data_IF_046226609424
#
_entry.id   IF_046226609424
#
_cell.length_a   1.000
_cell.length_b   1.000
_cell.length_c   1.000
_cell.angle_alpha   90.00
_cell.angle_beta   90.00
_cell.angle_gamma   90.00
#
_symmetry.space_group_name_H-M   'P 1'
#
loop_
_entity.id
_entity.type
_entity.pdbx_description
1 polymer ?
#
# COMPACT_ATOMS: atom_id res chain seq x y z
N UNK A 1 34.16 -22.58 35.31
CA UNK A 1 35.01 -21.85 35.11
C UNK A 1 34.48 -20.85 34.44
N UNK A 2 33.93 -19.56 35.71
CA UNK A 2 33.14 -18.46 35.31
C UNK A 2 33.90 -17.02 35.05
N UNK A 3 33.89 -16.73 33.41
CA UNK A 3 35.36 -16.02 33.06
C UNK A 3 34.34 -14.37 33.82
N UNK A 4 35.08 -13.91 34.06
CA UNK A 4 34.60 -12.46 35.10
C UNK A 4 34.27 -11.30 33.81
N UNK A 5 33.15 -10.60 34.51
CA UNK A 5 31.92 -10.03 33.49
C UNK A 5 32.95 -8.94 32.45
N UNK A 6 34.09 -8.49 33.59
CA UNK A 6 34.98 -7.30 32.86
C UNK A 6 35.96 -7.52 31.55
N UNK A 7 36.37 -8.87 31.38
CA UNK A 7 36.94 -9.84 30.42
C UNK A 7 36.06 -10.18 29.49
N UNK A 8 35.22 -10.56 29.56
CA UNK A 8 33.87 -10.76 28.63
C UNK A 8 33.61 -9.07 27.69
N UNK A 9 33.41 -8.16 28.06
CA UNK A 9 33.51 -7.10 27.66
C UNK A 9 34.79 -6.37 27.37
N UNK A 10 35.81 -7.08 27.02
CA UNK A 10 37.46 -6.75 26.81
C UNK A 10 37.25 -7.41 25.59
N UNK A 11 37.10 -9.08 25.79
CA UNK A 11 37.02 -10.05 24.46
C UNK A 11 35.75 -9.88 23.61
N UNK A 12 34.77 -8.95 23.33
CA UNK A 12 33.57 -8.40 22.60
C UNK A 12 34.29 -7.33 22.10
N UNK A 13 35.07 -6.34 22.38
CA UNK A 13 35.46 -5.16 21.95
C UNK A 13 36.78 -5.51 20.79
N UNK A 14 37.66 -6.33 21.80
CA UNK A 14 39.09 -6.85 20.86
C UNK A 14 38.06 -8.18 19.45
N UNK A 15 37.33 -8.46 19.73
CA UNK A 15 36.97 -9.35 18.65
C UNK A 15 36.54 -8.52 17.09
N UNK A 16 35.77 -7.69 17.60
CA UNK A 16 35.04 -6.96 17.06
C UNK A 16 34.04 -7.77 16.35
N UNK A 17 33.44 -8.37 17.24
CA UNK A 17 32.20 -9.14 16.83
C UNK A 17 31.18 -7.77 16.59
N UNK A 18 30.89 -7.10 17.52
CA UNK A 18 29.78 -5.80 17.30
C UNK A 18 29.62 -4.74 15.84
N UNK A 19 31.12 -4.82 15.53
CA UNK A 19 31.16 -4.12 14.19
C UNK A 19 30.91 -5.06 13.00
N UNK A 20 30.92 -6.52 13.08
CA UNK A 20 30.70 -7.65 12.47
C UNK A 20 28.65 -7.82 12.33
N UNK A 21 28.83 -7.60 13.67
CA UNK A 21 26.63 -7.80 13.60
C UNK A 21 26.01 -6.62 13.06
N UNK A 22 26.82 -5.87 13.44
CA UNK A 22 26.47 -4.49 12.04
C UNK A 22 26.16 -4.51 10.89
N UNK A 23 27.65 -5.08 10.38
CA UNK A 23 27.75 -5.13 8.85
C UNK A 23 27.43 -6.58 8.37
N UNK A 24 26.51 -7.19 9.13
CA UNK A 24 25.74 -8.50 8.92
C UNK A 24 24.90 -8.00 7.80
N UNK A 25 24.92 -8.94 6.53
CA UNK A 25 23.96 -8.43 5.47
C UNK A 25 22.39 -9.38 6.34
N UNK A 26 21.34 -7.93 6.03
CA UNK A 26 20.14 -8.43 6.79
C UNK A 26 19.74 -9.97 5.91
N UNK A 27 19.62 -10.87 7.56
CA UNK A 27 19.05 -12.14 7.37
C UNK A 27 17.77 -12.36 6.22
N UNK A 28 17.75 -13.48 5.45
CA UNK A 28 16.72 -13.73 3.96
C UNK A 28 15.52 -14.30 5.17
N UNK A 29 14.38 -13.13 5.15
CA UNK A 29 13.27 -13.89 5.64
C UNK A 29 13.12 -14.98 5.24
N UNK A 30 12.58 -15.79 5.99
CA UNK A 30 11.88 -17.04 5.63
C UNK A 30 10.62 -16.81 4.56
N UNK A 31 10.53 -17.46 3.87
CA UNK A 31 9.30 -17.38 2.94
C UNK A 31 7.83 -17.75 3.50
N UNK A 32 8.24 -17.99 4.47
CA UNK A 32 6.53 -18.08 5.33
C UNK A 32 6.12 -16.78 6.00
N UNK A 33 7.18 -15.93 6.58
CA UNK A 33 7.19 -15.02 6.70
C UNK A 33 6.64 -13.88 6.15
N UNK A 34 7.03 -14.34 4.69
CA UNK A 34 6.97 -13.46 3.88
C UNK A 34 5.28 -13.33 3.34
N UNK A 35 4.89 -14.81 3.19
CA UNK A 35 3.63 -14.99 2.46
C UNK A 35 2.76 -14.54 4.02
N UNK A 36 2.77 -14.63 4.90
CA UNK A 36 2.61 -14.24 5.93
C UNK A 36 1.84 -12.58 6.73
N UNK A 37 2.97 -11.98 5.88
CA UNK A 37 3.56 -10.65 5.61
C UNK A 37 2.26 -9.72 4.79
N UNK A 38 2.15 -10.60 3.64
CA UNK A 38 1.40 -10.32 2.22
C UNK A 38 -0.25 -10.86 2.84
N UNK A 39 -0.40 -11.76 3.23
CA UNK A 39 -1.60 -12.09 3.71
C UNK A 39 -2.54 -11.41 4.55
N UNK A 40 -1.52 -10.68 5.78
CA UNK A 40 -2.13 -9.68 6.33
C UNK A 40 -2.31 -8.05 6.15
N UNK A 41 -1.94 -7.87 4.64
CA UNK A 41 -1.96 -7.07 3.77
C UNK A 41 -3.15 -7.22 2.69
N UNK A 42 -3.16 -8.42 2.28
CA UNK A 42 -4.47 -8.57 1.18
C UNK A 42 -5.74 -8.66 1.55
N UNK A 43 -5.72 -9.22 3.45
CA UNK A 43 -7.24 -9.47 3.63
C UNK A 43 -7.77 -7.94 3.84
N UNK A 44 -7.26 -7.25 4.53
CA UNK A 44 -7.56 -5.91 4.84
C UNK A 44 -8.08 -5.07 3.09
N UNK A 45 -6.82 -4.80 2.56
CA UNK A 45 -7.26 -4.88 0.78
C UNK A 45 -8.49 -5.40 0.51
N UNK A 46 -9.03 -6.54 0.36
CA UNK A 46 -9.55 -7.14 -0.21
C UNK A 46 -11.03 -6.77 0.81
N UNK A 47 -11.07 -6.68 1.87
CA UNK A 47 -12.61 -6.07 2.74
C UNK A 47 -12.45 -4.30 1.98
N UNK A 48 -11.13 -3.55 1.70
CA UNK A 48 -11.42 -2.40 1.34
C UNK A 48 -12.18 -2.42 0.09
N UNK A 49 -11.71 -3.31 -0.76
CA UNK A 49 -12.19 -3.46 -2.39
C UNK A 49 -13.85 -3.69 -2.06
N UNK A 50 -14.01 -4.60 -1.57
CA UNK A 50 -15.96 -4.86 -1.62
C UNK A 50 -16.43 -3.74 -0.91
N UNK A 51 -15.82 -3.24 0.13
CA UNK A 51 -16.52 -2.03 0.84
C UNK A 51 -16.54 -0.80 -0.19
N UNK A 52 -15.91 -0.76 -1.32
CA UNK A 52 -15.99 0.64 -1.55
C UNK A 52 -16.97 0.22 -3.01
N UNK A 53 -17.20 -1.47 -3.14
CA UNK A 53 -17.75 -1.75 -4.16
C UNK A 53 -19.44 -1.23 -3.91
N UNK A 54 -19.35 -1.92 -2.40
CA UNK A 54 -20.92 -1.74 -1.57
C UNK A 54 -21.39 -0.13 -2.13
N UNK A 55 -20.30 0.99 -1.22
CA UNK A 55 -20.22 2.08 -1.38
C UNK A 55 -20.64 3.11 -2.72
N UNK A 56 -19.89 2.46 -4.04
CA UNK A 56 -20.34 2.82 -5.18
C UNK A 56 -21.97 2.47 -5.51
N UNK A 57 -22.16 1.52 -5.33
CA UNK A 57 -23.91 1.16 -5.47
C UNK A 57 -24.42 1.90 -4.89
N UNK A 58 -24.37 2.01 -3.64
CA UNK A 58 -25.51 2.90 -2.66
C UNK A 58 -25.14 4.72 -3.14
N UNK A 59 -23.54 4.87 -3.27
CA UNK A 59 -23.70 6.45 -3.82
C UNK A 59 -24.98 6.26 -5.20
N UNK A 60 -24.59 5.37 -5.69
CA UNK A 60 -25.74 5.83 -7.47
C UNK A 60 -26.93 4.94 -7.18
N UNK A 61 -27.40 4.64 -5.71
CA UNK A 61 -28.84 3.81 -5.37
C UNK A 61 -29.12 2.97 -6.39
N UNK A 62 -28.37 1.72 -6.39
CA UNK A 62 -28.17 0.51 -7.26
C UNK A 62 -28.41 -0.27 -6.25
N UNK A 63 -28.98 -1.68 -6.80
CA UNK A 63 -28.90 -2.77 -5.92
C UNK A 63 -27.78 -3.38 -5.48
N UNK A 64 -27.42 -3.74 -5.11
CA UNK A 64 -25.53 -4.29 -4.66
C UNK A 64 -26.05 -5.74 -5.37
N UNK A 65 -25.26 -6.10 -7.03
CA UNK A 65 -25.65 -7.41 -7.24
C UNK A 65 -24.23 -7.72 -7.15
N UNK A 66 -24.59 -9.46 -6.41
CA UNK A 66 -23.14 -9.95 -5.66
C UNK A 66 -22.39 -10.73 -6.70
N UNK A 67 -23.28 -10.59 -7.76
CA UNK A 67 -22.58 -11.28 -9.34
C UNK A 67 -21.04 -10.61 -9.65
N UNK A 68 -22.02 -9.57 -9.56
CA UNK A 68 -20.65 -8.36 -10.15
C UNK A 68 -19.28 -7.75 -8.70
N UNK A 69 -19.92 -8.41 -7.61
CA UNK A 69 -19.04 -7.80 -6.77
C UNK A 69 -18.23 -9.39 -6.64
N UNK A 70 -18.79 -10.23 -6.79
CA UNK A 70 -17.91 -11.44 -7.10
C UNK A 70 -16.67 -12.00 -8.55
N UNK A 71 -17.73 -11.25 -9.38
CA UNK A 71 -16.65 -11.23 -10.58
C UNK A 71 -15.47 -10.17 -10.39
N UNK A 72 -15.74 -9.44 -9.84
CA UNK A 72 -14.55 -7.91 -9.42
C UNK A 72 -13.99 -8.52 -8.12
N UNK A 73 -13.89 -8.97 -7.43
CA UNK A 73 -13.47 -9.85 -6.43
C UNK A 73 -12.20 -11.33 -6.91
N UNK A 74 -12.58 -11.98 -7.74
CA UNK A 74 -12.03 -13.06 -8.34
C UNK A 74 -10.86 -12.77 -9.55
N UNK A 75 -11.48 -10.88 -10.30
CA UNK A 75 -10.66 -10.73 -11.15
C UNK A 75 -9.58 -9.42 -10.28
N UNK A 76 -10.00 -8.83 -9.33
CA UNK A 76 -9.27 -7.83 -8.75
C UNK A 76 -8.47 -8.69 -7.60
N UNK A 77 -8.84 -9.28 -7.12
CA UNK A 77 -7.56 -10.01 -5.74
C UNK A 77 -6.49 -10.39 -6.41
N UNK A 78 -6.53 -11.00 -7.11
CA UNK A 78 -5.16 -11.80 -7.96
C UNK A 78 -4.23 -10.71 -8.44
N UNK A 79 -4.61 -9.78 -9.11
CA UNK A 79 -3.70 -8.46 -9.48
C UNK A 79 -3.65 -7.91 -8.24
N UNK A 80 -4.39 -7.89 -7.99
CA UNK A 80 -3.72 -6.76 -6.04
C UNK A 80 -3.12 -7.59 -5.70
N UNK A 81 -3.03 -8.84 -5.35
CA UNK A 81 -2.30 -10.04 -4.26
C UNK A 81 -0.83 -9.85 -4.97
N UNK A 82 -0.58 -10.12 -6.77
CA UNK A 82 0.60 -9.99 -7.17
C UNK A 82 1.33 -8.92 -6.73
N UNK A 83 0.51 -7.80 -6.64
CA UNK A 83 1.13 -6.21 -6.54
C UNK A 83 1.64 -6.37 -5.15
N UNK A 84 0.88 -6.66 -4.50
CA UNK A 84 1.11 -6.74 -3.07
C UNK A 84 2.00 -7.39 -2.67
N UNK A 85 2.34 -8.52 -2.66
CA UNK A 85 3.71 -9.68 -3.02
C UNK A 85 4.58 -8.54 -3.67
N UNK A 86 4.83 -8.67 -4.77
CA UNK A 86 5.94 -7.52 -5.04
C UNK A 86 6.12 -6.37 -4.43
N UNK A 87 5.29 -5.57 -4.18
CA UNK A 87 5.76 -4.37 -3.20
C UNK A 87 6.22 -4.34 -2.16
N UNK A 88 5.66 -5.62 -1.17
CA UNK A 88 5.76 -5.77 0.10
C UNK A 88 7.45 -6.37 0.35
N UNK A 89 7.80 -7.32 -0.34
CA UNK A 89 9.34 -7.63 -1.09
C UNK A 89 10.17 -6.44 -1.01
N UNK A 90 9.91 -5.41 -1.41
CA UNK A 90 11.06 -4.58 -1.89
C UNK A 90 10.76 -3.28 -1.06
N UNK A 91 9.94 -3.08 -0.15
CA UNK A 91 9.27 -2.22 0.59
C UNK A 91 11.00 -1.02 1.12
N UNK A 92 11.93 -2.08 1.76
CA UNK A 92 13.43 -1.14 1.91
C UNK A 92 13.80 -0.09 0.68
N UNK A 93 13.64 -0.89 -0.27
CA UNK A 93 13.92 0.14 -1.93
C UNK A 93 13.81 1.20 -1.80
N UNK A 94 14.76 2.43 -1.78
CA UNK A 94 14.11 3.90 -2.31
C UNK A 94 14.26 4.08 -3.16
N UNK A 95 14.25 3.13 -4.58
CA UNK A 95 13.51 2.97 -5.96
C UNK A 95 12.05 2.69 -6.00
N UNK A 96 11.86 1.58 -5.27
CA UNK A 96 10.28 1.29 -4.86
C UNK A 96 9.21 2.35 -4.90
N UNK A 97 9.79 3.36 -3.33
CA UNK A 97 9.55 4.30 -2.87
C UNK A 97 8.94 5.25 -3.52
N UNK A 98 9.71 5.56 -4.50
CA UNK A 98 9.69 6.58 -5.41
C UNK A 98 8.76 6.63 -6.68
N UNK A 99 8.64 5.00 -7.07
CA UNK A 99 7.89 4.40 -7.84
C UNK A 99 6.53 4.47 -7.84
N UNK A 100 6.18 4.12 -6.12
CA UNK A 100 4.90 3.99 -5.46
C UNK A 100 4.63 5.65 -5.84
N UNK A 101 5.49 6.68 -4.57
CA UNK A 101 5.13 7.87 -5.35
C UNK A 101 4.47 8.26 -6.41
N UNK A 102 5.16 7.81 -7.25
CA UNK A 102 4.38 8.49 -8.83
C UNK A 102 3.31 7.80 -9.64
N UNK A 103 2.73 6.50 -9.03
CA UNK A 103 2.31 4.99 -9.11
C UNK A 103 0.50 5.80 -8.54
N UNK A 104 0.91 5.79 -7.03
CA UNK A 104 0.06 6.97 -6.11
C UNK A 104 -0.39 8.33 -6.67
N UNK A 105 0.11 9.16 -7.07
CA UNK A 105 -0.25 10.44 -7.67
C UNK A 105 -0.35 10.29 -8.79
N UNK A 106 -0.71 9.24 -9.43
CA UNK A 106 -1.47 8.99 -10.64
C UNK A 106 -2.51 8.32 -10.40
N UNK A 107 -2.78 7.62 -9.65
CA UNK A 107 -3.95 6.93 -9.06
C UNK A 107 -5.19 7.69 -8.48
N UNK A 108 -4.44 8.31 -7.84
CA UNK A 108 -5.86 9.60 -6.67
C UNK A 108 -5.92 10.31 -7.54
N UNK A 109 -4.42 11.13 -8.38
CA UNK A 109 -5.23 12.04 -9.84
C UNK A 109 -6.56 11.39 -10.77
N UNK A 110 -6.29 10.60 -11.01
CA UNK A 110 -7.03 9.93 -11.77
C UNK A 110 -8.55 9.38 -11.50
N UNK A 111 -8.63 8.67 -10.15
CA UNK A 111 -9.66 8.30 -9.59
C UNK A 111 -10.76 9.52 -9.72
N UNK A 112 -10.16 10.60 -8.62
CA UNK A 112 -10.70 12.17 -8.67
C UNK A 112 -11.36 12.60 -9.57
N UNK A 113 -10.54 12.35 -10.46
CA UNK A 113 -10.93 13.02 -12.01
C UNK A 113 -12.04 12.07 -12.39
N UNK A 114 -11.95 10.95 -12.38
CA UNK A 114 -13.45 9.59 -12.93
C UNK A 114 -14.28 10.19 -11.81
N UNK A 115 -13.89 10.47 -10.18
CA UNK A 115 -15.37 10.88 -9.31
C UNK A 115 -15.79 11.72 -10.01
N UNK A 116 -15.33 12.83 -10.53
CA UNK A 116 -15.73 14.14 -10.67
C UNK A 116 -16.91 14.30 -12.32
N UNK A 117 -15.96 13.53 -13.14
CA UNK A 117 -15.93 13.80 -14.53
C UNK A 117 -16.51 12.23 -15.54
N UNK A 118 -16.55 11.34 -14.50
CA UNK A 118 -16.76 9.81 -15.07
C UNK A 118 -18.22 9.77 -15.67
N UNK A 119 -18.45 8.72 -16.27
CA UNK A 119 -19.78 8.41 -16.51
C UNK A 119 -20.24 7.20 -15.34
N UNK A 120 -21.25 7.15 -15.07
CA UNK A 120 -21.74 6.12 -14.24
C UNK A 120 -20.98 5.34 -14.11
N UNK A 121 -21.31 4.37 -15.55
CA UNK A 121 -20.79 3.08 -15.62
C UNK A 121 -19.33 2.79 -15.23
N UNK A 122 -18.45 3.79 -15.81
CA UNK A 122 -17.07 4.35 -15.70
C UNK A 122 -16.74 3.83 -14.22
N UNK A 123 -17.17 4.97 -13.31
CA UNK A 123 -16.95 4.95 -12.12
C UNK A 123 -16.88 3.34 -11.27
N UNK A 124 -18.17 2.95 -11.84
CA UNK A 124 -18.66 1.68 -11.03
C UNK A 124 -17.55 0.56 -11.22
N UNK A 125 -17.33 0.68 -12.46
CA UNK A 125 -16.04 -0.37 -12.55
C UNK A 125 -14.73 -0.32 -12.31
N UNK A 126 -14.53 1.04 -12.40
CA UNK A 126 -12.66 1.54 -12.20
C UNK A 126 -12.34 2.35 -10.73
N UNK A 127 -13.44 3.14 -10.24
CA UNK A 127 -13.02 3.81 -8.96
C UNK A 127 -12.97 2.75 -7.69
N UNK A 128 -13.47 1.76 -7.32
CA UNK A 128 -13.36 0.85 -6.80
C UNK A 128 -11.82 0.01 -6.17
N UNK A 129 -11.58 -0.42 -7.59
CA UNK A 129 -9.88 -0.84 -7.71
C UNK A 129 -9.26 0.23 -7.48
N UNK A 130 -9.40 1.22 -8.11
CA UNK A 130 -8.50 2.56 -8.22
C UNK A 130 -8.23 3.18 -6.63
N UNK A 131 -9.35 3.56 -5.86
CA UNK A 131 -9.39 3.36 -4.13
C UNK A 131 -8.62 2.82 -3.79
N UNK A 132 -8.69 1.18 -4.16
CA UNK A 132 -8.01 0.27 -2.84
C UNK A 132 -6.82 0.04 -3.42
N UNK A 133 -6.42 0.38 -4.48
CA UNK A 133 -4.74 0.57 -4.99
C UNK A 133 -4.10 1.73 -4.40
N UNK A 134 -5.06 3.12 -4.59
CA UNK A 134 -4.04 4.25 -3.54
C UNK A 134 -3.81 4.42 -2.43
N UNK A 135 -4.92 3.63 -1.35
CA UNK A 135 -5.19 3.57 -0.33
C UNK A 135 -3.80 2.58 0.13
N UNK A 136 -3.93 1.76 -0.52
CA UNK A 136 -2.42 0.65 -0.48
C UNK A 136 -1.56 1.33 -0.70
N UNK A 137 -1.04 2.13 -1.57
CA UNK A 137 0.37 2.83 -2.08
C UNK A 137 0.14 3.64 -0.79
N UNK A 138 -0.81 4.43 -0.15
CA UNK A 138 -0.31 5.46 1.00
C UNK A 138 0.05 4.78 1.82
N UNK A 139 -0.58 3.58 2.36
CA UNK A 139 0.17 2.77 3.57
C UNK A 139 1.09 2.21 3.71
N UNK A 140 2.12 1.57 2.29
CA UNK A 140 3.00 1.29 2.02
C UNK A 140 3.88 2.38 1.76
N UNK A 141 3.78 3.63 1.38
CA UNK A 141 4.99 4.61 1.88
C UNK A 141 5.32 5.08 2.79
N UNK A 142 6.97 5.66 2.99
CA UNK A 142 6.99 6.53 4.22
C UNK A 142 6.77 7.29 4.42
N UNK A 143 6.48 7.28 5.97
CA UNK A 143 5.06 8.33 6.27
C UNK A 143 5.66 10.03 5.93
N UNK A 144 6.83 10.61 5.48
CA UNK A 144 6.86 12.04 5.44
C UNK A 144 6.65 12.07 3.61
N UNK A 145 6.74 10.53 2.37
CA UNK A 145 6.33 10.88 1.52
C UNK A 145 4.62 10.26 0.95
N UNK A 146 4.40 9.79 2.43
CA UNK A 146 2.85 9.83 1.94
C UNK A 146 1.68 11.09 2.44
N UNK A 147 2.63 11.18 3.29
CA UNK A 147 2.14 13.26 3.60
C UNK A 147 1.95 13.75 2.36
N UNK A 148 3.45 13.79 1.90
CA UNK A 148 3.23 14.54 0.56
C UNK A 148 2.76 13.87 -0.70
N UNK A 149 2.28 12.97 -0.84
CA UNK A 149 1.07 12.00 -1.44
C UNK A 149 0.00 12.51 -1.43
N UNK A 150 -0.17 12.22 -0.32
CA UNK A 150 -2.09 13.05 0.15
C UNK A 150 -1.95 15.05 0.18
N UNK A 151 -1.13 15.60 0.26
CA UNK A 151 -0.76 16.80 0.19
C UNK A 151 -1.10 17.43 -1.66
N UNK A 152 -0.04 16.16 -2.52
CA UNK A 152 0.15 16.49 -3.79
C UNK A 152 -1.39 16.28 -4.37
N UNK A 153 -1.95 15.17 -4.12
CA UNK A 153 -3.48 15.08 -4.47
C UNK A 153 -4.35 15.93 -4.17
N UNK A 154 -4.56 16.26 -2.90
CA UNK A 154 -5.26 17.22 -1.69
C UNK A 154 -5.41 18.49 -2.72
N UNK A 155 -4.04 18.75 -3.16
CA UNK A 155 -3.37 20.12 -4.01
C UNK A 155 -4.11 20.02 -5.15
N UNK A 156 -3.74 18.69 -5.97
CA UNK A 156 -4.36 19.09 -7.05
C UNK A 156 -5.98 19.58 -7.45
N UNK A 157 -6.12 18.36 -6.43
CA UNK A 157 -8.02 18.44 -6.20
C UNK A 157 -8.69 20.02 -5.88
N UNK A 158 -7.72 20.41 -5.32
CA UNK A 158 -8.08 22.18 -5.03
C UNK A 158 -7.78 22.45 -6.19
N UNK A 159 -6.76 22.66 -7.01
CA UNK A 159 -6.10 23.59 -7.99
C UNK A 159 -7.18 23.22 -9.28
N UNK A 160 -8.00 22.27 -9.13
CA UNK A 160 -8.66 21.64 -10.20
C UNK A 160 -10.31 22.48 -9.62
N UNK A 161 -10.61 23.32 -8.99
CA UNK A 161 -11.64 24.00 -8.86
C UNK A 161 -12.74 23.08 -8.46
N UNK A 162 -12.84 22.40 -7.27
CA UNK A 162 -13.53 21.55 -6.60
C UNK A 162 -14.11 22.47 -5.02
N UNK A 163 -14.60 23.81 -5.92
CA UNK A 163 -15.13 24.49 -4.43
C UNK A 163 -15.90 23.61 -3.49
N UNK A 164 -15.96 23.43 -2.53
CA UNK A 164 -16.59 22.52 -1.40
C UNK A 164 -17.87 22.90 -1.29
N UNK A 165 -17.90 24.49 -1.57
CA UNK A 165 -18.85 25.29 -1.72
C UNK A 165 -19.16 26.12 -2.86
N UNK A 166 -19.93 25.77 -3.47
CA UNK A 166 -20.50 26.79 -4.81
C UNK A 166 -21.27 26.04 -5.68
#
# INVERSE_FOLDING_TARGET
MDIPQEEQWRLINESGVLKKVDSAPPEPTPPGEEIFNAILVIIPCTFLLILMQILIFQQYGQDPNLKVLLDKLITGVPILSIFVFYTTRHKQDSRMQRLLFFIGTAAGSRMLYLLKWGSYLVNMQQVPPLITLWVYIVVQLDLGLACLNLLMVGAFYWWKGLNLFG
#
